data_IF_210763744472
#
_entry.id   IF_210763744472
#
_cell.length_a   1.000
_cell.length_b   1.000
_cell.length_c   1.000
_cell.angle_alpha   90.00
_cell.angle_beta   90.00
_cell.angle_gamma   90.00
#
_symmetry.space_group_name_H-M   'P 1'
#
loop_
_entity.id
_entity.type
_entity.pdbx_description
1 polymer ?
#
# COMPACT_ATOMS: atom_id res chain seq x y z
N UNK A 1 33.20 -17.11 -16.69
CA UNK A 1 32.68 -16.49 -15.96
C UNK A 1 32.58 -15.01 -15.04
N UNK A 2 31.44 -14.36 -15.99
CA UNK A 2 31.53 -13.24 -15.66
C UNK A 2 29.69 -13.12 -15.59
N UNK A 3 29.45 -12.78 -14.67
CA UNK A 3 27.97 -12.17 -14.05
C UNK A 3 27.35 -10.61 -14.05
N UNK A 4 27.88 -9.88 -15.07
CA UNK A 4 27.17 -8.47 -15.34
C UNK A 4 25.88 -8.30 -14.69
N UNK A 5 25.83 -8.15 -13.10
CA UNK A 5 24.68 -7.84 -12.89
C UNK A 5 24.08 -6.06 -13.05
N UNK A 6 23.61 -6.09 -14.20
CA UNK A 6 23.12 -4.75 -14.25
C UNK A 6 22.19 -4.16 -13.55
N UNK A 7 22.66 -2.71 -12.76
CA UNK A 7 21.98 -2.51 -11.96
C UNK A 7 20.97 -1.35 -12.79
N UNK A 8 19.91 -1.86 -13.02
CA UNK A 8 18.64 -0.60 -13.31
C UNK A 8 18.38 0.33 -12.32
N UNK A 9 18.34 1.80 -12.63
CA UNK A 9 18.27 2.85 -12.19
C UNK A 9 16.79 3.47 -12.99
N UNK A 10 15.69 3.03 -11.82
CA UNK A 10 14.27 3.72 -12.28
C UNK A 10 14.30 5.30 -11.67
N UNK A 11 14.22 5.85 -12.60
CA UNK A 11 13.55 6.92 -12.26
C UNK A 11 12.19 7.37 -12.89
N UNK A 12 11.15 7.53 -11.92
CA UNK A 12 10.06 7.52 -12.33
C UNK A 12 9.40 9.38 -11.53
N UNK A 13 9.19 9.62 -12.19
CA UNK A 13 8.77 11.26 -11.90
C UNK A 13 6.96 11.16 -11.79
N UNK A 14 7.16 11.49 -10.47
CA UNK A 14 5.93 11.81 -9.58
C UNK A 14 4.71 12.88 -9.88
N UNK A 15 3.70 13.04 -10.24
CA UNK A 15 2.97 14.02 -9.40
C UNK A 15 2.34 14.01 -8.14
N UNK A 16 2.63 15.14 -7.62
CA UNK A 16 2.00 14.98 -6.06
C UNK A 16 1.01 15.21 -5.63
N UNK A 17 0.65 13.91 -5.03
CA UNK A 17 -0.62 13.71 -4.12
C UNK A 17 -0.57 14.17 -2.87
N UNK A 18 -1.64 15.05 -2.55
CA UNK A 18 -1.54 14.92 -0.99
C UNK A 18 -1.06 14.03 0.30
N UNK A 19 -0.45 13.91 0.99
CA UNK A 19 0.14 12.76 1.93
C UNK A 19 -1.02 12.66 2.81
N UNK A 20 -1.44 11.21 2.63
CA UNK A 20 -1.85 10.22 4.18
C UNK A 20 -0.63 9.92 4.97
N UNK A 21 -0.74 9.60 5.91
CA UNK A 21 0.10 9.07 6.95
C UNK A 21 0.43 7.97 6.29
N UNK A 22 1.98 7.53 5.83
CA UNK A 22 2.90 6.63 5.43
C UNK A 22 1.90 5.40 6.17
N UNK A 23 1.04 4.89 5.88
CA UNK A 23 1.03 3.46 5.98
C UNK A 23 1.79 2.82 4.73
N UNK A 24 3.36 2.38 5.52
CA UNK A 24 4.70 2.30 4.86
C UNK A 24 3.92 1.27 3.94
N UNK A 25 4.16 1.37 2.81
CA UNK A 25 4.10 -0.44 1.62
C UNK A 25 5.03 -0.51 1.73
N UNK A 26 4.90 -1.80 2.47
CA UNK A 26 6.09 -2.70 2.03
C UNK A 26 6.37 -3.17 0.60
N UNK A 27 6.97 -3.62 -0.08
CA UNK A 27 7.06 -3.98 -1.05
C UNK A 27 6.26 -5.44 -1.27
N UNK A 28 5.19 -5.45 -2.41
CA UNK A 28 4.11 -7.24 -2.36
C UNK A 28 5.50 -8.20 -2.42
N UNK A 29 5.21 -9.30 -1.95
CA UNK A 29 5.67 -10.47 -2.27
C UNK A 29 5.96 -11.00 -3.74
N UNK A 30 7.00 -11.14 -4.29
CA UNK A 30 7.01 -11.90 -5.84
C UNK A 30 6.14 -12.46 -6.19
N UNK A 31 5.10 -13.15 -5.46
CA UNK A 31 4.58 -13.98 -6.36
C UNK A 31 3.43 -13.41 -6.61
N UNK A 32 3.01 -12.39 -5.93
CA UNK A 32 1.98 -10.88 -6.55
C UNK A 32 2.42 -10.36 -7.40
N UNK A 33 3.60 -10.52 -7.82
CA UNK A 33 4.27 -8.96 -8.68
C UNK A 33 4.42 -9.21 -9.89
N UNK A 34 2.83 -9.71 -10.36
CA UNK A 34 2.48 -9.04 -12.09
C UNK A 34 1.54 -8.00 -11.94
N UNK A 35 1.44 -7.12 -11.22
CA UNK A 35 1.77 -5.78 -11.25
C UNK A 35 2.65 -4.81 -11.16
N UNK A 36 3.00 -3.96 -12.55
CA UNK A 36 3.58 -2.90 -12.39
C UNK A 36 3.95 -1.94 -11.27
N UNK A 37 5.24 -2.24 -10.41
CA UNK A 37 5.48 -1.26 -9.21
C UNK A 37 4.61 0.64 -9.13
N UNK A 38 3.66 0.27 -9.09
CA UNK A 38 2.83 1.62 -9.25
C UNK A 38 3.73 1.91 -7.49
N UNK A 39 4.22 1.85 -6.69
CA UNK A 39 4.91 2.01 -5.83
C UNK A 39 5.29 4.06 -5.78
N UNK A 40 4.69 4.72 -6.03
CA UNK A 40 5.20 6.53 -5.63
C UNK A 40 5.04 6.66 -3.97
N UNK A 41 6.33 6.47 -3.42
CA UNK A 41 6.39 7.51 -2.21
C UNK A 41 5.67 8.68 -2.09
N UNK A 42 4.02 8.72 -1.30
CA UNK A 42 3.83 9.41 -1.05
C UNK A 42 4.87 10.95 -0.50
N UNK A 43 4.65 12.13 -0.75
CA UNK A 43 5.31 13.14 0.04
C UNK A 43 4.36 13.05 1.40
N UNK A 44 5.16 13.30 2.41
CA UNK A 44 5.00 13.83 3.64
C UNK A 44 4.70 15.14 3.60
N UNK A 45 3.17 15.33 4.47
CA UNK A 45 2.78 16.98 4.59
C UNK A 45 4.14 17.26 5.51
N UNK A 46 4.95 17.57 4.94
CA UNK A 46 6.19 18.83 6.14
C UNK A 46 5.15 19.58 6.41
N UNK A 47 4.84 19.66 7.85
CA UNK A 47 4.50 20.80 8.84
C UNK A 47 5.40 21.90 8.62
N UNK A 48 4.72 22.82 7.46
CA UNK A 48 5.52 24.11 7.62
C UNK A 48 5.06 24.89 8.79
N UNK A 49 5.42 24.75 9.60
CA UNK A 49 5.72 25.62 10.53
C UNK A 49 5.84 26.96 11.08
N UNK A 50 4.90 27.81 10.33
CA UNK A 50 4.85 29.37 11.08
C UNK A 50 3.39 29.84 11.54
N UNK A 51 2.38 29.21 11.43
CA UNK A 51 1.38 29.64 11.97
C UNK A 51 1.11 28.89 13.75
N UNK A 52 1.40 28.31 13.88
CA UNK A 52 1.58 27.48 15.26
C UNK A 52 2.36 27.82 16.51
N UNK A 53 3.33 28.14 16.10
CA UNK A 53 4.55 29.23 16.57
C UNK A 53 4.03 30.20 17.23
N UNK A 54 3.44 30.78 16.24
CA UNK A 54 2.91 32.25 16.61
C UNK A 54 1.27 32.64 17.85
N UNK A 55 1.11 31.41 17.33
CA UNK A 55 -0.02 31.33 19.07
C UNK A 55 -0.13 30.74 20.25
N UNK A 56 1.43 30.31 20.46
CA UNK A 56 1.64 29.77 21.83
C UNK A 56 2.51 31.41 22.45
N UNK A 57 2.69 32.14 21.75
CA UNK A 57 3.62 33.49 22.51
C UNK A 57 2.93 34.34 23.12
N UNK A 58 1.51 34.39 22.31
CA UNK A 58 0.30 35.45 22.72
C UNK A 58 -0.59 34.66 23.68
N UNK A 59 -0.72 34.02 24.45
CA UNK A 59 -1.40 33.13 25.85
C UNK A 59 -1.22 34.19 27.03
N UNK A 60 -1.95 34.58 27.70
CA UNK A 60 -1.59 35.14 29.14
C UNK A 60 -0.97 34.29 30.10
N UNK A 61 0.01 34.94 30.82
CA UNK A 61 0.35 33.42 31.73
C UNK A 61 -0.32 33.49 32.95
N UNK A 62 -1.53 32.86 32.83
CA UNK A 62 -2.44 32.42 33.49
C UNK A 62 -2.09 30.93 33.69
N UNK A 63 -1.79 30.45 35.42
CA UNK A 63 -1.26 29.41 35.93
C UNK A 63 -2.74 28.11 36.00
N UNK A 64 -3.88 28.63 35.51
CA UNK A 64 -5.06 27.60 35.38
C UNK A 64 -5.22 26.38 34.95
N UNK A 65 -5.35 25.55 35.41
CA UNK A 65 -5.92 24.06 34.67
C UNK A 65 -5.56 23.70 32.97
N UNK A 66 -7.10 24.82 33.07
CA UNK A 66 -7.40 24.82 31.54
C UNK A 66 -6.56 25.54 30.68
N UNK A 67 -5.93 26.60 31.58
CA UNK A 67 -4.60 27.45 30.06
C UNK A 67 -3.06 26.14 30.24
N UNK A 68 -3.24 25.49 30.93
CA UNK A 68 -1.84 24.63 31.27
C UNK A 68 -2.29 23.35 30.01
N UNK A 69 -3.68 23.14 30.07
CA UNK A 69 -4.64 22.23 29.27
C UNK A 69 -4.07 22.38 27.50
N UNK A 70 -4.59 23.97 27.61
CA UNK A 70 -4.65 24.43 26.21
C UNK A 70 -3.07 24.50 25.74
N UNK A 71 -2.50 25.06 26.05
CA UNK A 71 -1.14 25.41 25.90
C UNK A 71 -0.49 23.68 25.41
N UNK A 72 -0.51 22.79 26.02
CA UNK A 72 0.23 21.50 26.40
C UNK A 72 -0.83 21.09 24.98
N UNK A 73 -1.55 21.20 24.47
CA UNK A 73 -2.54 21.18 23.54
C UNK A 73 -2.33 21.86 22.12
N UNK A 74 -1.85 22.71 21.71
CA UNK A 74 -1.21 23.66 20.87
C UNK A 74 0.21 23.08 20.52
N UNK A 75 0.77 22.99 21.49
CA UNK A 75 2.39 22.16 21.80
C UNK A 75 2.71 20.98 21.39
N UNK A 76 1.70 19.78 21.36
CA UNK A 76 1.36 18.98 21.15
C UNK A 76 1.93 17.99 22.66
N UNK A 77 2.60 18.73 23.42
CA UNK A 77 2.96 18.11 24.51
C UNK A 77 2.20 17.24 25.18
N UNK A 78 2.47 15.69 25.06
CA UNK A 78 1.37 14.63 24.93
C UNK A 78 1.41 14.14 26.41
N UNK A 79 2.56 13.92 26.79
CA UNK A 79 2.87 13.54 28.30
C UNK A 79 2.82 14.54 29.03
N UNK A 80 2.81 15.79 28.84
CA UNK A 80 2.67 16.84 29.63
C UNK A 80 0.80 16.64 30.15
N UNK A 81 0.41 16.24 28.71
CA UNK A 81 -1.27 16.54 28.54
C UNK A 81 -1.77 15.54 29.26
N UNK A 82 -1.50 14.36 29.55
CA UNK A 82 -1.92 12.80 29.83
C UNK A 82 -1.76 13.61 31.66
N UNK A 83 -0.49 14.15 32.23
CA UNK A 83 -0.63 14.35 33.66
C UNK A 83 -1.27 15.22 33.72
N UNK A 84 -1.56 16.36 32.84
CA UNK A 84 -2.69 17.80 33.29
C UNK A 84 -4.46 16.63 33.49
N UNK A 85 -4.41 15.84 32.52
CA UNK A 85 -6.07 15.20 32.66
C UNK A 85 -5.70 14.38 33.46
N UNK A 86 -5.01 13.92 34.23
CA UNK A 86 -5.18 12.98 35.68
C UNK A 86 -5.76 13.53 36.65
N UNK A 87 -5.11 15.15 36.54
CA UNK A 87 -5.42 15.99 37.90
C UNK A 87 -6.50 16.72 37.62
N UNK A 88 -7.32 17.22 36.28
CA UNK A 88 -8.17 18.36 35.72
C UNK A 88 -9.30 16.83 36.22
N UNK A 89 -9.28 16.14 35.77
CA UNK A 89 -10.33 14.55 36.07
C UNK A 89 -10.65 14.52 37.35
N UNK A 90 -10.03 15.02 38.50
CA UNK A 90 -10.21 15.08 40.07
C UNK A 90 -11.30 16.67 40.28
N UNK A 91 -11.10 17.49 39.50
CA UNK A 91 -11.51 19.12 39.74
C UNK A 91 -13.04 18.80 40.23
N UNK A 92 -13.68 19.51 40.92
CA UNK A 92 -14.87 19.71 41.09
C UNK A 92 -15.38 20.62 39.92
N UNK A 93 -14.96 21.83 39.41
CA UNK A 93 -15.58 22.30 38.28
C UNK A 93 -14.68 22.49 37.11
N UNK A 94 -14.61 21.14 36.69
CA UNK A 94 -14.13 20.60 35.35
C UNK A 94 -15.13 21.18 34.70
N UNK A 95 -14.54 21.69 33.29
CA UNK A 95 -14.77 21.90 32.22
C UNK A 95 -15.30 20.37 31.37
N UNK A 96 -16.24 19.89 31.31
CA UNK A 96 -16.60 18.62 30.40
C UNK A 96 -16.15 18.18 29.30
N UNK A 97 -16.36 19.23 28.40
CA UNK A 97 -16.12 19.56 26.96
C UNK A 97 -14.35 19.98 26.89
N UNK A 98 -14.00 20.67 27.61
CA UNK A 98 -12.72 20.60 27.22
C UNK A 98 -11.87 19.47 27.81
N UNK A 99 -12.44 18.57 28.63
CA UNK A 99 -11.85 17.75 29.21
C UNK A 99 -12.19 16.30 28.33
N UNK A 100 -13.00 16.05 28.01
CA UNK A 100 -13.16 14.76 26.49
C UNK A 100 -12.62 16.09 25.48
N UNK A 101 -12.87 16.94 24.65
CA UNK A 101 -11.48 17.48 23.59
C UNK A 101 -10.45 17.39 23.57
N UNK A 102 -9.82 17.26 24.97
CA UNK A 102 -8.39 16.82 25.11
C UNK A 102 -7.84 15.66 25.31
N UNK A 103 -8.37 15.09 25.89
CA UNK A 103 -8.47 13.05 25.90
C UNK A 103 -8.68 13.01 24.53
N UNK A 104 -9.85 13.44 23.58
CA UNK A 104 -9.96 12.81 22.37
C UNK A 104 -8.54 13.48 21.09
N UNK A 105 -7.81 14.04 21.78
CA UNK A 105 -6.57 14.61 21.18
C UNK A 105 -5.88 13.44 21.83
N UNK A 106 -5.78 13.77 23.33
CA UNK A 106 -4.34 12.68 23.45
C UNK A 106 -4.59 10.96 23.22
N UNK A 107 -5.88 10.76 22.71
CA UNK A 107 -6.21 9.19 22.19
C UNK A 107 -5.80 9.02 20.57
N UNK A 108 -5.79 10.21 20.15
CA UNK A 108 -5.75 10.79 18.94
C UNK A 108 -4.15 10.34 18.27
N UNK A 109 -3.20 11.10 18.85
CA UNK A 109 -2.00 10.75 19.29
C UNK A 109 -1.09 9.41 19.56
N UNK A 110 -2.23 8.56 20.75
CA UNK A 110 -1.78 7.31 20.63
C UNK A 110 -2.62 6.36 19.49
N UNK A 111 -2.60 6.79 18.59
CA UNK A 111 -3.21 5.93 17.51
C UNK A 111 -4.70 5.25 17.95
N UNK A 112 -5.42 5.43 18.89
CA UNK A 112 -6.74 5.16 19.30
C UNK A 112 -7.89 5.74 19.11
N UNK A 113 -7.83 5.95 17.37
CA UNK A 113 -8.98 6.97 16.99
C UNK A 113 -10.30 6.45 16.82
N UNK A 114 -10.61 5.22 17.01
CA UNK A 114 -11.99 4.74 17.75
C UNK A 114 -12.48 5.59 18.85
N UNK A 115 -11.84 5.42 19.97
CA UNK A 115 -11.97 6.29 20.94
C UNK A 115 -12.31 7.79 20.96
N UNK A 116 -10.99 8.58 20.15
CA UNK A 116 -10.85 9.80 20.10
C UNK A 116 -12.41 10.00 19.35
N UNK A 117 -12.57 9.31 18.06
CA UNK A 117 -14.12 9.41 17.54
C UNK A 117 -15.15 9.64 18.40
N UNK A 118 -15.20 8.83 19.46
CA UNK A 118 -16.28 8.21 20.24
C UNK A 118 -16.26 9.86 21.16
N UNK A 119 -15.24 10.14 21.89
CA UNK A 119 -15.24 10.97 22.61
C UNK A 119 -15.90 12.55 21.99
N UNK A 120 -15.32 13.11 20.81
CA UNK A 120 -16.08 13.92 19.57
C UNK A 120 -17.52 13.78 19.43
N UNK A 121 -17.78 12.54 18.94
CA UNK A 121 -19.37 12.67 18.60
C UNK A 121 -20.32 12.91 20.21
N UNK A 122 -19.76 12.27 21.64
CA UNK A 122 -20.18 12.96 23.00
C UNK A 122 -20.53 14.02 22.82
N UNK A 123 -18.83 14.64 22.57
CA UNK A 123 -19.20 16.60 22.72
C UNK A 123 -20.12 17.01 21.79
N UNK A 124 -20.47 16.64 20.29
CA UNK A 124 -20.75 17.05 19.69
C UNK A 124 -22.09 16.61 19.51
N UNK A 125 -23.06 15.43 20.10
CA UNK A 125 -24.08 14.84 20.48
C UNK A 125 -24.66 16.12 21.91
N UNK A 126 -23.93 16.67 22.54
CA UNK A 126 -24.54 17.67 23.72
C UNK A 126 -24.26 19.35 23.29
N UNK A 127 -23.51 19.34 22.39
CA UNK A 127 -23.23 20.70 21.70
C UNK A 127 -23.29 20.85 20.25
N UNK A 128 -24.49 20.29 19.17
CA UNK A 128 -24.15 20.03 17.96
C UNK A 128 -23.50 21.48 17.28
N UNK A 129 -23.74 23.19 17.66
CA UNK A 129 -23.06 23.96 16.96
C UNK A 129 -21.68 24.62 17.03
N UNK A 130 -20.86 23.35 17.83
CA UNK A 130 -19.51 23.46 17.73
C UNK A 130 -18.52 22.94 16.93
N UNK A 131 -18.36 23.90 15.74
CA UNK A 131 -17.54 23.70 14.39
C UNK A 131 -16.25 23.25 14.59
N UNK A 132 -15.61 23.77 15.53
CA UNK A 132 -14.31 23.57 15.99
C UNK A 132 -13.87 21.28 16.23
N UNK A 133 -14.36 21.32 17.18
CA UNK A 133 -14.77 19.74 17.34
C UNK A 133 -15.36 19.28 16.40
N UNK A 134 -15.94 19.78 15.73
CA UNK A 134 -16.81 18.98 14.31
C UNK A 134 -15.76 18.59 13.26
N UNK A 135 -15.05 20.10 12.88
CA UNK A 135 -14.00 19.89 12.05
C UNK A 135 -12.90 18.80 12.36
N UNK A 136 -12.61 18.82 14.00
CA UNK A 136 -11.59 17.61 14.59
C UNK A 136 -11.97 16.20 14.53
N UNK A 137 -13.47 15.93 14.84
CA UNK A 137 -13.67 14.76 14.32
C UNK A 137 -14.02 14.38 12.99
N UNK A 138 -13.88 15.10 11.85
CA UNK A 138 -14.04 14.95 10.52
C UNK A 138 -12.44 14.79 10.31
N UNK A 139 -11.58 15.15 10.62
CA UNK A 139 -9.85 14.84 10.52
C UNK A 139 -9.51 13.60 11.19
N UNK A 140 -10.01 13.23 12.01
CA UNK A 140 -9.87 11.86 12.67
C UNK A 140 -10.45 11.00 11.89
N UNK A 141 -11.73 11.04 11.60
CA UNK A 141 -12.43 10.10 10.76
C UNK A 141 -11.48 9.83 9.67
N UNK A 142 -11.37 11.10 8.77
CA UNK A 142 -10.03 11.00 7.59
C UNK A 142 -8.79 10.16 7.79
N UNK A 143 -8.15 10.39 9.18
CA UNK A 143 -7.11 9.68 9.57
C UNK A 143 -7.38 8.02 10.09
N UNK A 144 -8.33 7.82 10.37
CA UNK A 144 -9.15 6.52 10.45
C UNK A 144 -9.87 5.41 9.52
N UNK A 145 -9.40 6.39 8.14
CA UNK A 145 -10.10 6.05 6.86
C UNK A 145 -11.73 5.47 7.18
N UNK A 146 -12.27 6.59 7.49
CA UNK A 146 -13.56 6.44 7.62
C UNK A 146 -14.32 7.67 6.69
N UNK A 147 -13.82 7.41 5.33
CA UNK A 147 -13.61 8.53 4.27
C UNK A 147 -15.38 9.21 4.00
N UNK A 148 -16.22 8.30 4.08
CA UNK A 148 -17.46 8.72 4.15
C UNK A 148 -18.06 9.62 4.83
N UNK A 149 -18.01 9.26 6.04
CA UNK A 149 -18.47 9.92 7.30
C UNK A 149 -17.46 11.45 7.77
N UNK A 150 -16.26 11.66 7.64
CA UNK A 150 -15.44 12.24 7.29
C UNK A 150 -15.80 13.94 6.27
N UNK A 151 -15.85 13.20 4.67
CA UNK A 151 -16.48 14.08 4.31
C UNK A 151 -17.76 14.88 4.54
N UNK A 152 -18.97 14.25 5.69
CA UNK A 152 -20.08 14.33 5.94
C UNK A 152 -19.74 15.76 7.55
N UNK A 153 -18.97 15.31 8.15
CA UNK A 153 -18.41 16.11 9.34
C UNK A 153 -17.72 17.49 8.90
N UNK A 154 -16.85 16.97 7.69
CA UNK A 154 -15.99 18.25 7.34
C UNK A 154 -17.03 19.41 6.45
N UNK A 155 -17.90 18.84 5.73
CA UNK A 155 -18.81 19.67 5.35
C UNK A 155 -19.51 20.36 5.80
N UNK A 156 -20.22 20.02 6.66
CA UNK A 156 -20.96 20.56 8.05
C UNK A 156 -20.42 21.70 8.82
N UNK A 157 -18.89 21.07 9.26
CA UNK A 157 -18.26 22.13 9.85
C UNK A 157 -17.85 23.37 9.20
N UNK A 158 -17.47 23.27 7.36
CA UNK A 158 -16.88 23.91 6.72
C UNK A 158 -17.84 25.53 6.91
N UNK A 159 -18.92 25.76 7.09
CA UNK A 159 -20.11 26.91 6.66
C UNK A 159 -19.47 27.97 8.40
N UNK A 160 -19.13 27.54 9.14
CA UNK A 160 -19.03 28.23 10.61
C UNK A 160 -17.66 28.05 10.95
N UNK A 161 -16.52 27.74 9.78
CA UNK A 161 -15.12 28.27 10.08
C UNK A 161 -14.67 29.62 9.88
N UNK A 162 -13.33 29.89 10.52
CA UNK A 162 -12.95 30.74 9.69
C UNK A 162 -12.24 30.45 8.39
N UNK A 163 -11.73 31.79 7.54
CA UNK A 163 -11.46 31.41 5.98
C UNK A 163 -9.77 30.55 6.57
N UNK A 164 -9.04 30.27 6.59
CA UNK A 164 -8.01 29.73 7.15
C UNK A 164 -8.45 28.42 6.90
N UNK A 165 -9.03 28.06 8.20
CA UNK A 165 -9.54 26.26 8.31
C UNK A 165 -10.69 26.35 7.63
N UNK A 166 -11.38 26.91 6.61
CA UNK A 166 -12.30 26.63 5.68
C UNK A 166 -11.65 25.93 4.02
N UNK A 167 -10.41 26.67 3.86
CA UNK A 167 -9.43 26.29 3.13
C UNK A 167 -9.02 24.96 3.74
N UNK A 168 -8.13 24.75 4.91
CA UNK A 168 -7.98 23.75 5.69
C UNK A 168 -8.97 22.39 5.29
N UNK A 169 -10.53 22.71 5.56
CA UNK A 169 -11.45 21.80 5.02
C UNK A 169 -11.44 21.06 3.91
N UNK A 170 -11.27 22.12 2.47
CA UNK A 170 -11.16 21.77 1.27
C UNK A 170 -10.21 20.70 1.10
N UNK A 171 -8.97 20.98 1.48
CA UNK A 171 -7.49 19.86 1.32
C UNK A 171 -7.89 18.61 2.29
N UNK A 172 -8.51 18.87 3.34
CA UNK A 172 -8.98 17.25 3.41
C UNK A 172 -9.95 16.34 2.52
N UNK A 173 -11.43 17.78 1.99
CA UNK A 173 -12.40 17.02 1.05
C UNK A 173 -11.29 16.49 -0.48
N UNK A 174 -10.90 16.99 -0.52
CA UNK A 174 -9.79 16.98 -1.60
C UNK A 174 -9.08 15.38 -1.54
N UNK A 175 -8.48 15.36 0.22
CA UNK A 175 -7.55 13.87 0.20
C UNK A 175 -8.25 13.21 0.08
N UNK A 176 -9.63 13.20 0.70
CA UNK A 176 -10.58 12.16 0.38
C UNK A 176 -11.07 11.61 -0.47
N UNK A 177 -11.15 12.51 -1.96
CA UNK A 177 -11.86 11.94 -3.29
C UNK A 177 -10.47 11.58 -3.90
N UNK A 178 -9.40 12.87 -4.06
CA UNK A 178 -8.25 11.53 -4.85
C UNK A 178 -7.78 9.93 -4.85
N UNK A 179 -7.92 9.27 -3.19
CA UNK A 179 -7.23 8.21 -3.27
C UNK A 179 -8.85 7.37 -3.84
N UNK A 180 -9.84 7.53 -4.02
CA UNK A 180 -11.09 6.99 -4.54
C UNK A 180 -11.59 7.15 -5.81
N UNK A 181 -10.56 8.15 -6.52
CA UNK A 181 -10.57 8.43 -7.90
C UNK A 181 -10.06 7.12 -8.33
N UNK A 182 -10.40 6.69 -10.13
CA UNK A 182 -9.89 6.08 -10.94
C UNK A 182 -8.31 6.53 -10.77
N UNK A 183 -7.42 5.43 -10.74
CA UNK A 183 -5.99 5.40 -10.63
C UNK A 183 -5.28 4.55 -11.66
N UNK A 184 -5.12 4.96 -12.85
CA UNK A 184 -4.60 4.19 -13.85
C UNK A 184 -2.86 4.47 -13.47
N UNK A 185 -2.32 3.46 -14.37
CA UNK A 185 -0.80 2.52 -14.68
C UNK A 185 -0.38 2.58 -15.61
N UNK A 186 0.62 2.95 -16.30
CA UNK A 186 1.16 2.46 -17.38
C UNK A 186 2.60 2.51 -17.18
N UNK A 187 3.15 1.15 -17.61
CA UNK A 187 4.33 1.37 -17.38
C UNK A 187 5.09 0.48 -18.76
N UNK A 188 6.51 1.07 -19.32
CA UNK A 188 7.41 0.66 -21.09
C UNK A 188 8.32 0.59 -20.74
N UNK A 189 8.92 -0.59 -20.98
CA UNK A 189 10.65 -0.92 -20.62
C UNK A 189 11.12 -1.25 -21.88
N UNK A 190 12.10 -1.20 -22.53
CA UNK A 190 13.02 -1.93 -23.41
C UNK A 190 13.40 -3.24 -23.03
N UNK A 191 13.59 -4.38 -23.15
CA UNK A 191 14.00 -5.72 -22.82
C UNK A 191 14.84 -6.21 -23.89
N UNK A 192 15.67 -6.50 -23.67
CA UNK A 192 16.90 -7.74 -24.96
C UNK A 192 17.34 -8.88 -24.21
N UNK A 193 17.06 -9.98 -24.30
CA UNK A 193 17.25 -11.34 -23.57
C UNK A 193 18.32 -12.21 -24.85
N UNK A 194 19.23 -13.02 -24.59
CA UNK A 194 19.88 -13.66 -25.16
C UNK A 194 19.52 -15.28 -25.10
N UNK A 195 18.49 -15.37 -24.64
CA UNK A 195 17.86 -16.85 -24.29
C UNK A 195 16.38 -16.61 -23.51
N UNK A 196 15.49 -16.07 -24.72
CA UNK A 196 14.26 -15.96 -25.02
C UNK A 196 13.49 -17.09 -24.57
N UNK A 197 13.70 -18.44 -25.12
CA UNK A 197 13.33 -20.08 -25.29
C UNK A 197 14.02 -20.46 -23.89
N UNK A 198 14.72 -20.13 -22.64
CA UNK A 198 14.74 -20.21 -21.48
C UNK A 198 15.62 -22.09 -22.29
N UNK A 199 16.51 -21.86 -23.18
CA UNK A 199 17.40 -23.45 -23.77
C UNK A 199 18.68 -23.23 -22.99
N UNK A 200 19.04 -24.72 -22.91
CA UNK A 200 20.28 -25.10 -22.50
C UNK A 200 21.23 -24.56 -23.61
N UNK A 201 22.04 -24.12 -23.16
CA UNK A 201 23.55 -23.95 -24.13
C UNK A 201 24.09 -24.79 -24.53
N UNK A 202 24.37 -26.02 -23.86
CA UNK A 202 24.86 -27.26 -24.50
C UNK A 202 24.23 -27.97 -25.75
N UNK A 203 24.98 -28.13 -26.44
CA UNK A 203 24.56 -28.70 -28.05
C UNK A 203 24.79 -30.29 -28.59
N UNK A 204 25.02 -31.04 -27.53
CA UNK A 204 24.99 -32.52 -27.36
C UNK A 204 24.46 -33.04 -26.05
N UNK A 205 23.06 -33.57 -26.47
CA UNK A 205 22.59 -34.25 -25.17
C UNK A 205 22.63 -35.61 -24.89
N UNK A 206 23.23 -36.32 -23.98
CA UNK A 206 23.38 -37.75 -24.22
C UNK A 206 22.39 -38.33 -23.10
N UNK A 207 21.54 -39.05 -23.99
CA UNK A 207 20.04 -39.90 -23.83
C UNK A 207 20.36 -41.62 -23.98
N UNK A 208 20.03 -42.23 -23.06
CA UNK A 208 20.62 -43.65 -23.10
C UNK A 208 21.41 -43.91 -23.69
N UNK A 209 22.56 -43.38 -23.48
CA UNK A 209 24.21 -44.02 -23.55
C UNK A 209 24.41 -43.02 -24.94
N UNK A 210 23.30 -42.80 -25.88
CA UNK A 210 23.70 -42.05 -27.36
C UNK A 210 23.58 -40.72 -27.11
N UNK A 211 24.78 -40.17 -27.90
CA UNK A 211 24.91 -38.74 -28.12
C UNK A 211 23.72 -37.94 -29.24
N UNK A 212 23.26 -37.17 -28.86
CA UNK A 212 22.30 -36.52 -29.78
C UNK A 212 22.62 -34.56 -30.05
N UNK A 213 22.60 -34.60 -31.22
CA UNK A 213 22.92 -32.87 -31.42
C UNK A 213 21.65 -32.18 -31.48
N UNK A 214 21.57 -30.64 -31.10
CA UNK A 214 20.09 -30.56 -30.57
C UNK A 214 20.04 -29.16 -31.93
N UNK A 215 19.10 -29.59 -32.67
CA UNK A 215 18.46 -28.34 -33.82
C UNK A 215 18.73 -27.02 -33.01
N UNK A 216 18.82 -25.99 -33.82
CA UNK A 216 19.10 -24.55 -33.85
C UNK A 216 18.26 -23.75 -32.68
N UNK A 217 16.35 -24.47 -33.50
CA UNK A 217 15.58 -23.56 -32.56
C UNK A 217 15.92 -24.26 -30.90
N UNK A 218 16.60 -25.03 -30.87
CA UNK A 218 16.64 -26.05 -29.57
C UNK A 218 17.70 -25.04 -28.34
N UNK A 219 18.86 -24.56 -28.98
CA UNK A 219 19.53 -23.82 -28.68
C UNK A 219 19.51 -22.25 -28.36
N UNK A 220 19.90 -21.66 -27.23
CA UNK A 220 19.45 -20.09 -26.89
C UNK A 220 18.93 -19.27 -28.31
N UNK A 221 17.83 -18.59 -28.06
CA UNK A 221 17.25 -17.50 -28.91
C UNK A 221 17.64 -16.18 -28.44
N UNK A 222 18.09 -15.46 -29.15
CA UNK A 222 18.19 -13.96 -28.84
C UNK A 222 17.14 -13.35 -29.55
N UNK A 223 16.52 -12.50 -28.36
CA UNK A 223 15.08 -11.75 -28.37
C UNK A 223 15.48 -10.10 -28.44
N UNK A 224 14.88 -9.17 -29.18
CA UNK A 224 14.86 -8.09 -28.48
C UNK A 224 13.20 -7.05 -28.32
N UNK A 225 12.86 -6.14 -27.67
CA UNK A 225 11.46 -5.77 -27.72
C UNK A 225 11.45 -4.91 -26.39
N UNK A 226 9.03 -4.73 -26.27
CA UNK A 226 9.50 -3.96 -25.49
C UNK A 226 8.44 -4.25 -24.54
N UNK A 227 8.79 -4.47 -23.08
CA UNK A 227 7.82 -4.30 -22.04
C UNK A 227 6.46 -3.90 -21.86
N UNK A 228 5.73 -4.03 -22.11
CA UNK A 228 4.11 -2.51 -21.39
C UNK A 228 3.73 -3.55 -20.45
N UNK A 229 3.09 -2.49 -19.83
CA UNK A 229 1.17 -2.48 -18.79
C UNK A 229 0.48 -1.22 -19.19
N UNK A 230 -0.78 -1.70 -18.79
CA UNK A 230 -1.61 -0.66 -18.45
C UNK A 230 -2.14 -1.33 -17.50
N UNK A 231 -2.99 -0.20 -16.33
CA UNK A 231 -4.09 -0.71 -15.59
C UNK A 231 -4.57 0.27 -15.14
N UNK A 232 -5.80 0.10 -14.83
CA UNK A 232 -7.04 0.78 -13.58
C UNK A 232 -7.16 0.48 -12.33
N UNK A 233 -7.29 0.68 -11.58
CA UNK A 233 -7.95 0.42 -9.92
C UNK A 233 -8.75 1.58 -9.59
N UNK A 234 -9.52 1.17 -8.64
CA UNK A 234 -10.19 2.00 -7.78
C UNK A 234 -10.52 1.10 -6.34
N UNK A 235 -10.51 2.28 -5.34
CA UNK A 235 -11.07 2.02 -4.13
C UNK A 235 -11.92 2.97 -3.58
N UNK A 236 -13.32 2.53 -3.22
CA UNK A 236 -14.09 3.68 -2.91
C UNK A 236 -14.31 2.95 -1.31
N UNK A 237 -14.30 3.79 -0.22
CA UNK A 237 -15.41 3.69 0.73
C UNK A 237 -16.50 3.84 0.78
N UNK A 238 -17.31 2.67 1.25
CA UNK A 238 -18.83 2.57 1.37
C UNK A 238 -19.28 2.71 2.90
N UNK A 239 -18.83 3.22 3.50
CA UNK A 239 -19.14 3.61 5.02
C UNK A 239 -18.07 3.10 5.90
N UNK A 240 -17.65 3.64 6.96
CA UNK A 240 -17.19 3.18 8.30
C UNK A 240 -15.82 2.83 7.99
N UNK A 241 -15.21 1.62 8.21
CA UNK A 241 -13.88 0.84 7.56
C UNK A 241 -14.02 0.43 6.09
N UNK A 242 -15.01 -0.07 5.60
CA UNK A 242 -15.76 -0.41 4.79
C UNK A 242 -15.17 -0.17 3.46
N UNK A 243 -14.26 -0.71 2.10
CA UNK A 243 -13.77 -0.47 0.97
C UNK A 243 -14.64 -1.78 0.04
N UNK A 244 -15.03 -1.12 -1.45
CA UNK A 244 -15.01 -1.95 -2.50
C UNK A 244 -13.89 -1.79 -3.14
N UNK A 245 -13.07 -2.35 -3.74
CA UNK A 245 -11.47 -2.54 -4.71
C UNK A 245 -12.44 -2.94 -6.15
N UNK A 246 -11.68 -2.51 -6.92
CA UNK A 246 -11.76 -2.84 -8.43
C UNK A 246 -10.45 -2.90 -8.78
N UNK A 247 -9.78 -3.68 -9.84
CA UNK A 247 -8.97 -3.59 -10.75
C UNK A 247 -8.55 -4.22 -12.13
N UNK A 248 -8.66 -3.72 -13.32
CA UNK A 248 -8.30 -4.23 -14.71
C UNK A 248 -6.84 -3.82 -14.92
N UNK A 249 -5.96 -4.94 -15.64
CA UNK A 249 -4.84 -4.31 -15.63
C UNK A 249 -4.51 -5.24 -17.24
N UNK A 250 -3.72 -4.68 -17.95
CA UNK A 250 -3.04 -5.67 -18.73
C UNK A 250 -1.25 -5.41 -18.93
N UNK A 251 -0.59 -6.51 -19.44
CA UNK A 251 0.61 -6.35 -19.36
C UNK A 251 1.56 -7.36 -20.69
N UNK A 252 2.34 -6.95 -20.86
CA UNK A 252 2.33 -7.87 -22.23
C UNK A 252 4.64 -7.52 -22.28
N UNK A 253 4.69 -8.54 -23.02
CA UNK A 253 6.28 -8.89 -23.83
C UNK A 253 6.13 -8.55 -25.27
N UNK A 254 6.61 -7.83 -25.58
CA UNK A 254 6.24 -7.71 -27.27
C UNK A 254 7.46 -7.61 -28.03
N UNK A 255 8.29 -8.95 -28.63
CA UNK A 255 9.74 -8.94 -29.27
C UNK A 255 9.57 -8.86 -30.44
N UNK A 256 10.13 -7.81 -30.99
CA UNK A 256 9.71 -7.59 -32.78
C UNK A 256 10.74 -8.61 -33.46
N UNK A 257 11.90 -9.71 -32.98
CA UNK A 257 12.49 -10.61 -33.57
C UNK A 257 11.98 -11.92 -33.30
N UNK A 258 11.70 -12.45 -32.23
CA UNK A 258 10.80 -13.30 -31.85
C UNK A 258 9.55 -13.70 -31.71
N UNK A 259 8.25 -13.53 -32.22
CA UNK A 259 7.22 -13.08 -31.67
C UNK A 259 6.15 -14.02 -31.43
N UNK A 260 6.74 -15.64 -31.63
CA UNK A 260 6.47 -16.69 -31.07
C UNK A 260 6.02 -16.38 -29.47
N UNK A 261 7.61 -15.87 -28.41
CA UNK A 261 7.75 -15.65 -27.19
C UNK A 261 7.04 -14.27 -27.14
N UNK A 262 6.02 -13.68 -27.86
CA UNK A 262 5.28 -12.24 -27.36
C UNK A 262 4.44 -13.31 -25.84
N UNK A 263 4.48 -12.09 -25.03
CA UNK A 263 3.19 -13.00 -23.76
C UNK A 263 2.67 -12.04 -23.79
N UNK A 264 1.27 -11.87 -23.37
CA UNK A 264 0.15 -10.88 -22.93
C UNK A 264 -0.37 -10.81 -22.01
N UNK A 265 -0.77 -10.56 -21.01
CA UNK A 265 -1.92 -11.10 -20.05
C UNK A 265 -3.34 -10.45 -19.82
N UNK A 266 -4.56 -10.15 -19.58
CA UNK A 266 -5.14 -9.58 -18.67
C UNK A 266 -6.00 -10.15 -17.54
N UNK A 267 -6.17 -9.26 -16.60
CA UNK A 267 -6.20 -9.30 -15.31
C UNK A 267 -7.43 -8.27 -15.10
N UNK A 268 -8.83 -9.39 -14.51
CA UNK A 268 -9.58 -8.11 -13.66
C UNK A 268 -9.19 -8.76 -12.33
N UNK A 269 -9.48 -7.56 -11.23
CA UNK A 269 -9.93 -8.47 -10.01
C UNK A 269 -11.12 -7.63 -9.40
N UNK A 270 -11.93 -8.27 -8.57
CA UNK A 270 -12.61 -7.09 -7.66
C UNK A 270 -13.00 -7.59 -5.81
N UNK A 271 -12.67 -6.72 -5.00
CA UNK A 271 -13.00 -7.22 -3.86
C UNK A 271 -13.33 -6.31 -2.59
N UNK A 272 -13.03 -6.83 -1.43
CA UNK A 272 -13.24 -6.18 -0.21
C UNK A 272 -12.57 -6.03 0.38
N UNK A 273 -12.31 -4.66 1.17
CA UNK A 273 -11.15 -4.33 2.37
C UNK A 273 -11.67 -3.61 2.96
N UNK A 274 -11.22 -3.88 4.57
CA UNK A 274 -11.76 -3.19 5.32
C UNK A 274 -10.29 -2.60 5.94
N UNK A 275 -10.32 -1.08 6.47
CA UNK A 275 -9.13 0.36 6.19
C UNK A 275 -9.28 0.55 8.19
N UNK A 276 -8.25 0.66 9.01
CA UNK A 276 -8.19 2.43 10.09
C UNK A 276 -6.46 2.36 9.67
N UNK A 277 -7.05 3.66 10.62
CA UNK A 277 -4.95 3.61 10.88
C UNK A 277 -4.41 2.90 11.13
N UNK A 278 -4.44 1.74 11.94
CA UNK A 278 -3.67 0.76 12.76
C UNK A 278 -3.60 -0.62 11.75
N UNK A 279 -4.72 -0.64 10.70
CA UNK A 279 -4.79 -1.79 10.43
C UNK A 279 -5.58 -1.74 9.00
N UNK A 280 -5.22 -2.95 8.18
CA UNK A 280 -6.00 -3.27 7.12
C UNK A 280 -6.24 -4.91 6.59
N UNK A 281 -7.16 -4.85 6.47
CA UNK A 281 -7.50 -6.75 5.55
C UNK A 281 -8.11 -6.51 4.49
N UNK A 282 -7.74 -7.38 3.23
CA UNK A 282 -8.49 -7.15 2.11
C UNK A 282 -8.39 -8.63 1.94
N UNK A 283 -9.93 -8.97 1.07
CA UNK A 283 -9.81 -10.22 -0.38
C UNK A 283 -10.53 -9.67 -1.32
N UNK A 284 -9.76 -10.28 -2.02
CA UNK A 284 -9.78 -9.92 -3.25
C UNK A 284 -9.46 -11.34 -4.56
N UNK A 285 -11.46 -11.76 -5.02
CA UNK A 285 -10.86 -12.71 -5.83
C UNK A 285 -10.23 -12.16 -7.53
N UNK A 286 -9.48 -12.87 -8.20
CA UNK A 286 -9.43 -12.08 -9.46
C UNK A 286 -9.68 -13.54 -11.10
N UNK A 287 -9.81 -13.01 -12.08
CA UNK A 287 -9.49 -13.81 -13.04
C UNK A 287 -8.34 -13.40 -13.99
N UNK A 288 -7.78 -13.94 -14.39
CA UNK A 288 -6.66 -13.78 -15.92
C UNK A 288 -6.58 -14.62 -17.01
N UNK A 289 -6.65 -14.05 -18.08
CA UNK A 289 -6.21 -14.81 -18.84
C UNK A 289 -4.88 -14.27 -19.83
N UNK A 290 -4.02 -15.54 -20.12
CA UNK A 290 -2.55 -15.05 -20.61
C UNK A 290 -2.49 -15.89 -22.46
N UNK A 291 -2.01 -15.07 -22.82
CA UNK A 291 -1.60 -15.24 -24.20
C UNK A 291 0.07 -16.01 -24.30
N UNK A 292 0.35 -16.57 -25.40
CA UNK A 292 1.54 -16.91 -26.15
C UNK A 292 1.70 -16.87 -27.40
N UNK A 293 2.87 -16.15 -27.95
CA UNK A 293 2.61 -16.28 -29.38
C UNK A 293 1.31 -15.85 -30.17
N UNK A 294 0.25 -15.05 -29.63
CA UNK A 294 -0.84 -13.99 -29.93
C UNK A 294 -1.60 -15.16 -29.53
N UNK A 295 -1.39 -16.19 -29.45
CA UNK A 295 -2.33 -17.36 -28.77
C UNK A 295 -2.82 -17.98 -27.51
N UNK A 296 -4.73 -17.87 -26.84
CA UNK A 296 -4.55 -18.26 -25.71
C UNK A 296 -3.82 -19.37 -25.10
N UNK A 297 -2.73 -19.30 -24.06
CA UNK A 297 -2.15 -19.96 -23.54
C UNK A 297 -2.77 -20.41 -22.15
N UNK A 298 -2.62 -19.75 -21.18
CA UNK A 298 -3.67 -20.42 -20.11
C UNK A 298 -4.70 -19.31 -19.12
N UNK A 299 -5.27 -19.59 -18.56
CA UNK A 299 -6.01 -18.93 -17.55
C UNK A 299 -6.04 -19.20 -16.08
N UNK A 300 -5.79 -18.41 -15.63
CA UNK A 300 -5.64 -18.29 -13.93
C UNK A 300 -7.26 -17.96 -13.47
N UNK A 301 -7.66 -18.07 -12.32
CA UNK A 301 -8.58 -17.76 -11.39
C UNK A 301 -8.23 -17.71 -9.68
N UNK A 302 -8.35 -17.08 -8.95
CA UNK A 302 -7.74 -17.09 -7.19
C UNK A 302 -8.66 -16.27 -6.86
N UNK A 303 -7.89 -16.12 -5.32
CA UNK A 303 -8.12 -15.26 -4.17
C UNK A 303 -7.08 -14.80 -3.85
N UNK A 304 -6.70 -13.60 -3.40
CA UNK A 304 -5.31 -13.04 -2.62
C UNK A 304 -6.44 -12.25 -1.51
N UNK A 305 -5.59 -12.46 -0.56
CA UNK A 305 -5.77 -12.11 1.42
C UNK A 305 -4.57 -10.79 1.69
N UNK A 306 -4.99 -9.66 1.74
CA UNK A 306 -3.69 -9.49 2.59
C UNK A 306 -4.45 -8.53 4.10
N UNK A 307 -3.34 -8.71 4.97
CA UNK A 307 -3.39 -7.90 6.40
C UNK A 307 -2.30 -7.44 6.72
N UNK A 308 -2.65 -6.09 7.22
CA UNK A 308 -1.06 -5.21 7.39
C UNK A 308 -1.45 -4.57 8.95
N UNK A 309 -0.89 -4.52 9.75
CA UNK A 309 -1.18 -4.03 11.43
C UNK A 309 0.22 -3.35 11.83
N UNK A 310 -0.15 -2.13 12.35
CA UNK A 310 0.64 -1.28 12.70
C UNK A 310 1.05 -2.10 14.21
N UNK A 311 2.25 -2.27 15.23
CA UNK A 311 2.02 -2.63 16.26
C UNK A 311 2.69 -1.68 16.79
N UNK A 312 3.52 -1.04 16.69
CA UNK A 312 3.75 0.19 17.42
C UNK A 312 4.03 1.60 16.47
N UNK A 313 4.64 2.73 16.56
CA UNK A 313 5.08 3.88 15.47
C UNK A 313 5.77 3.57 14.89
N UNK A 314 6.46 2.78 15.22
CA UNK A 314 8.03 2.04 14.20
C UNK A 314 7.94 0.88 13.76
N UNK A 315 6.83 0.04 14.31
CA UNK A 315 6.51 -1.47 13.77
C UNK A 315 5.59 -1.92 12.83
N UNK A 316 5.46 -2.22 11.68
CA UNK A 316 4.41 -2.71 11.21
C UNK A 316 4.70 -4.16 10.97
N UNK A 317 3.77 -5.04 11.05
CA UNK A 317 3.51 -6.31 10.18
C UNK A 317 2.63 -6.56 9.15
N UNK A 318 3.24 -7.35 8.00
CA UNK A 318 2.30 -7.52 6.72
C UNK A 318 2.32 -9.29 6.36
N UNK A 319 0.94 -9.24 6.38
CA UNK A 319 0.97 -10.77 6.16
C UNK A 319 -0.21 -10.84 4.49
N UNK A 320 0.80 -11.62 3.44
CA UNK A 320 -0.30 -11.74 2.06
C UNK A 320 -0.66 -13.66 2.07
N UNK A 321 -1.62 -14.01 2.14
CA UNK A 321 -2.29 -15.54 1.58
C UNK A 321 -2.58 -15.22 -0.09
N UNK A 322 -2.78 -16.49 -0.67
CA UNK A 322 -3.39 -16.46 -1.70
C UNK A 322 -3.43 -17.99 -2.16
N UNK A 323 -4.41 -18.11 -2.98
CA UNK A 323 -4.68 -19.58 -3.61
C UNK A 323 -4.98 -19.27 -5.00
N UNK A 324 -4.18 -19.93 -5.85
CA UNK A 324 -4.93 -19.70 -7.53
C UNK A 324 -4.52 -21.19 -7.71
N UNK A 325 -5.47 -21.23 -9.44
CA UNK A 325 -5.61 -22.25 -9.92
C UNK A 325 -5.31 -22.01 -11.11
N UNK A 326 -4.57 -22.56 -12.13
CA UNK A 326 -4.14 -22.23 -13.31
C UNK A 326 -4.56 -23.33 -14.12
N UNK A 327 -5.02 -23.22 -15.30
CA UNK A 327 -5.86 -24.30 -16.13
C UNK A 327 -5.83 -23.73 -17.95
N UNK A 328 -4.26 -24.88 -18.35
CA UNK A 328 -3.95 -24.46 -20.15
C UNK A 328 -4.96 -25.06 -20.59
N UNK A 329 -4.83 -24.15 -21.65
CA UNK A 329 -5.49 -24.41 -23.21
C UNK A 329 -5.56 -25.87 -23.68
N UNK A 330 -4.25 -25.71 -23.79
CA UNK A 330 -3.68 -27.35 -24.90
C UNK A 330 -3.63 -28.39 -24.05
N UNK A 331 -4.65 -29.68 -24.52
CA UNK A 331 -4.46 -30.59 -23.79
C UNK A 331 -3.60 -31.33 -23.18
N UNK A 332 -2.13 -31.33 -24.09
CA UNK A 332 -1.04 -31.99 -23.71
C UNK A 332 -0.39 -31.13 -22.46
N UNK A 333 -0.51 -29.67 -22.78
CA UNK A 333 0.08 -28.44 -21.57
C UNK A 333 -1.44 -28.83 -20.18
N UNK A 334 -2.34 -29.05 -20.34
CA UNK A 334 -3.57 -29.21 -19.55
C UNK A 334 -3.30 -30.67 -18.48
N UNK A 335 -3.02 -31.46 -19.34
CA UNK A 335 -2.40 -32.94 -18.42
C UNK A 335 -1.49 -32.45 -17.48
N UNK A 336 -0.69 -31.90 -17.58
CA UNK A 336 1.11 -31.57 -17.24
C UNK A 336 0.70 -30.21 -16.05
N UNK A 337 0.98 -29.66 -16.30
CA UNK A 337 0.56 -28.32 -15.75
C UNK A 337 -0.30 -27.56 -15.20
N UNK A 338 -1.85 -28.48 -15.71
CA UNK A 338 -2.82 -27.63 -14.37
C UNK A 338 -2.64 -27.59 -13.23
N UNK A 339 -2.74 -26.71 -12.69
CA UNK A 339 -2.11 -26.62 -10.86
C UNK A 339 -3.13 -25.81 -10.23
N UNK A 340 -2.97 -25.86 -9.37
CA UNK A 340 -3.15 -25.21 -7.99
C UNK A 340 -2.20 -24.86 -7.08
N UNK A 341 -2.11 -23.56 -6.75
CA UNK A 341 -0.67 -23.25 -5.92
C UNK A 341 -1.21 -22.17 -5.02
N UNK A 342 -1.21 -22.50 -3.58
CA UNK A 342 -1.62 -21.87 -2.44
C UNK A 342 -0.17 -20.94 -2.44
N UNK A 343 -0.12 -19.60 -1.89
CA UNK A 343 0.98 -19.29 -1.27
C UNK A 343 0.99 -17.98 -0.02
N UNK A 344 1.73 -18.17 0.27
CA UNK A 344 2.08 -17.13 2.10
C UNK A 344 2.85 -16.20 1.66
N UNK A 345 3.44 -15.24 2.66
CA UNK A 345 4.13 -14.56 3.14
C UNK A 345 3.91 -13.29 4.26
N UNK A 346 5.01 -13.29 5.04
CA UNK A 346 5.23 -12.49 6.07
C UNK A 346 6.40 -11.51 5.72
N UNK A 347 5.91 -10.03 6.31
CA UNK A 347 6.78 -9.22 6.20
C UNK A 347 6.71 -8.60 7.35
N UNK A 348 7.79 -7.83 8.55
CA UNK A 348 8.16 -7.02 9.04
C UNK A 348 9.09 -6.20 8.92
N UNK A 349 8.54 -4.58 9.31
CA UNK A 349 8.98 -3.27 8.91
C UNK A 349 9.51 -2.69 10.11
N UNK A 350 10.87 -1.91 9.69
CA UNK A 350 10.45 -0.82 11.07
C UNK A 350 11.09 0.27 10.40
N UNK A 351 10.50 1.29 10.86
CA UNK A 351 10.81 2.52 10.71
C UNK A 351 11.93 3.43 11.41
N UNK A 352 12.89 3.86 11.22
CA UNK A 352 13.86 4.48 12.12
C UNK A 352 13.52 5.71 12.37
N UNK A 353 14.28 6.32 13.11
CA UNK A 353 14.10 8.22 13.62
C UNK A 353 14.89 9.04 12.37
N UNK A 354 15.87 8.88 12.03
CA UNK A 354 15.65 8.55 10.65
C UNK A 354 15.47 8.67 8.95
N UNK A 355 14.36 8.37 8.80
CA UNK A 355 13.47 8.16 7.71
C UNK A 355 14.22 7.02 7.03
N UNK A 356 14.44 6.17 7.59
CA UNK A 356 14.91 4.64 6.81
C UNK A 356 13.90 3.55 7.24
N UNK A 357 13.09 3.27 5.96
CA UNK A 357 12.66 1.79 6.58
C UNK A 357 13.21 0.58 6.19
N UNK A 358 13.56 -0.18 7.03
CA UNK A 358 14.16 -1.59 7.29
C UNK A 358 12.90 -2.55 6.70
N UNK A 359 12.83 -3.60 6.35
CA UNK A 359 12.67 -4.61 6.73
C UNK A 359 12.36 -5.99 6.23
N UNK A 360 12.52 -7.01 6.68
CA UNK A 360 12.67 -8.22 6.61
C UNK A 360 11.02 -9.31 6.13
N UNK A 361 11.24 -10.29 5.79
CA UNK A 361 10.26 -10.74 5.50
C UNK A 361 10.29 -12.49 4.77
N UNK A 362 9.51 -13.06 4.70
CA UNK A 362 9.83 -14.90 4.14
C UNK A 362 8.23 -14.65 3.28
N UNK A 363 8.56 -15.88 2.36
CA UNK A 363 7.81 -16.28 1.27
C UNK A 363 7.94 -18.06 1.14
N UNK A 364 6.49 -18.35 0.51
CA UNK A 364 6.23 -19.52 0.68
C UNK A 364 5.59 -19.99 -0.27
N UNK A 365 5.66 -20.76 -1.60
CA UNK A 365 4.67 -21.10 -2.57
C UNK A 365 4.52 -22.49 -2.70
N UNK A 366 3.44 -23.44 -3.06
CA UNK A 366 3.55 -24.68 -3.62
C UNK A 366 2.46 -24.89 -5.23
N UNK A 367 3.21 -24.85 -6.12
CA UNK A 367 2.78 -25.00 -7.21
C UNK A 367 2.70 -26.40 -7.67
N UNK A 368 1.10 -26.78 -6.92
CA UNK A 368 0.67 -28.39 -7.54
C UNK A 368 -0.04 -28.99 -8.42
N UNK A 369 1.13 -29.29 -9.31
CA UNK A 369 0.82 -29.68 -10.48
C UNK A 369 0.00 -30.66 -10.57
N UNK A 370 -0.18 -31.28 -11.77
CA UNK A 370 -1.08 -32.64 -12.39
C UNK A 370 -0.23 -33.38 -12.32
N UNK A 371 1.13 -33.14 -13.44
CA UNK A 371 2.14 -34.06 -13.07
C UNK A 371 3.05 -34.12 -12.37
N UNK A 372 3.52 -34.68 -11.11
CA UNK A 372 4.31 -34.68 -10.01
C UNK A 372 5.96 -34.07 -10.02
N UNK A 373 6.57 -34.46 -11.25
CA UNK A 373 7.64 -34.15 -11.70
C UNK A 373 8.04 -32.42 -11.89
N UNK A 374 6.72 -31.68 -12.59
CA UNK A 374 6.30 -30.53 -12.65
C UNK A 374 5.88 -29.67 -11.39
N UNK A 375 5.84 -29.97 -10.12
CA UNK A 375 5.16 -29.38 -9.05
C UNK A 375 6.52 -28.63 -8.60
N UNK A 376 6.36 -27.42 -8.10
CA UNK A 376 7.46 -26.88 -6.83
C UNK A 376 7.41 -26.07 -6.10
N UNK A 377 8.15 -26.40 -5.11
CA UNK A 377 8.06 -25.38 -3.88
C UNK A 377 9.26 -24.48 -3.79
N UNK A 378 8.43 -22.69 -3.53
CA UNK A 378 9.33 -22.16 -3.81
C UNK A 378 9.62 -21.76 -1.70
N UNK A 379 10.54 -21.22 -1.80
CA UNK A 379 10.55 -20.92 -0.17
C UNK A 379 11.83 -19.57 -0.59
N UNK A 380 12.01 -18.34 0.34
CA UNK A 380 12.22 -17.06 0.07
C UNK A 380 12.69 -16.47 1.56
N UNK A 381 13.61 -15.55 1.60
CA UNK A 381 13.88 -14.60 2.17
C UNK A 381 14.07 -13.27 1.65
N UNK A 382 13.37 -11.92 2.17
CA UNK A 382 13.96 -10.74 1.43
C UNK A 382 13.98 -9.84 2.55
N UNK A 383 15.82 -8.97 2.89
CA UNK A 383 15.60 -7.85 2.91
C UNK A 383 15.88 -6.77 2.47
N UNK A 384 15.45 -5.92 3.06
CA UNK A 384 15.56 -4.16 2.25
C UNK A 384 15.66 -3.05 3.05
N UNK A 385 16.00 -2.14 2.69
CA UNK A 385 15.89 -0.94 2.59
C UNK A 385 15.30 0.28 2.16
N UNK A 386 14.11 1.50 2.52
CA UNK A 386 14.08 2.68 1.86
C UNK A 386 14.68 3.87 2.52
N UNK A 387 14.42 4.78 1.74
CA UNK A 387 14.36 6.28 2.24
C UNK A 387 14.58 6.65 1.14
N UNK A 388 13.52 7.89 1.76
CA UNK A 388 12.76 8.96 1.07
C UNK A 388 13.56 10.62 1.36
N UNK A 389 14.18 10.96 1.15
CA UNK A 389 14.47 12.29 1.06
C UNK A 389 13.55 13.67 0.69
N UNK A 390 14.10 14.81 1.27
CA UNK A 390 12.84 16.21 1.55
C UNK A 390 13.20 16.48 0.16
N UNK A 391 14.01 16.76 -1.10
CA UNK A 391 14.28 16.90 -2.07
C UNK A 391 13.34 15.50 -3.07
N UNK A 392 12.65 14.63 -2.92
CA UNK A 392 11.94 13.96 -3.77
C UNK A 392 12.73 12.94 -4.43
N UNK A 393 13.93 12.60 -3.69
CA UNK A 393 15.03 11.69 -3.90
C UNK A 393 14.65 10.67 -2.94
N UNK A 394 14.53 9.96 -3.29
CA UNK A 394 14.55 8.17 -3.14
C UNK A 394 15.85 6.91 -3.35
N UNK A 395 15.90 6.12 -1.92
CA UNK A 395 17.05 5.58 -2.23
C UNK A 395 16.40 3.75 -2.00
N UNK A 396 16.37 2.75 -2.44
CA UNK A 396 15.30 1.54 -2.07
C UNK A 396 16.56 0.24 -2.93
N UNK A 397 16.91 -0.86 -1.31
CA UNK A 397 18.01 -1.77 -1.78
C UNK A 397 17.46 -3.08 -1.33
N UNK A 398 17.27 -3.83 -1.75
CA UNK A 398 16.73 -5.01 -1.95
C UNK A 398 17.78 -6.44 -2.23
N UNK A 399 17.84 -7.19 -0.74
CA UNK A 399 18.24 -8.55 -0.73
C UNK A 399 16.96 -9.80 -1.13
N UNK A 400 17.22 -10.74 -1.75
CA UNK A 400 16.44 -11.70 -1.80
C UNK A 400 17.52 -13.16 -2.16
#
# INVERSE_FOLDING_TARGET
MNKNHIVLLILSFTSAALADTPVVRVPAPVFFDKQPNSETPSKEFTNDKPAEQRLSDDLPADSSLEAQINRALIGRDWKMLEGLLAQYKAAPDRDAVLYDYALGALRRSQLRHGEAVSLYRGILAKHPDLAYPRFDLGVMMFENKQYHEAKAELKRAKPDLQPPMQQLADRYLASIESPQSWQPDVSLQYEQTDNVNNASSERVIEWNGSRWNKTADSLPQKAHGIRYGAGVSREINVGGHHFVYSSLSGDGMHYWDNQDFNEQSLRLAAGYKNRSAVQSFGIVPFAEQNWLGGKRYNRETGIRTDFSRRLSEKWQLSLNAGYIKKYYRNSDSAARYNSHMPLASATLAYSTPKNWLLYGGADWSHDMTKEAEQASVRKGMRFGAMKAFENGFGIRTNLR
#
